data_IF_973195177696
#
_entry.id   IF_973195177696
#
_cell.length_a   1.000
_cell.length_b   1.000
_cell.length_c   1.000
_cell.angle_alpha   90.00
_cell.angle_beta   90.00
_cell.angle_gamma   90.00
#
_symmetry.space_group_name_H-M   'P 1'
#
loop_
_entity.id
_entity.type
_entity.pdbx_description
1 polymer ?
#
# COMPACT_ATOMS: atom_id res chain seq x y z
N UNK A 1 -41.00 8.60 57.04
CA UNK A 1 -40.58 7.15 56.92
C UNK A 1 -41.69 6.99 56.20
N UNK A 2 -41.42 5.77 55.55
CA UNK A 2 -42.35 5.24 54.28
C UNK A 2 -42.39 6.01 53.06
N UNK A 3 -41.57 5.38 51.91
CA UNK A 3 -41.83 5.60 50.82
C UNK A 3 -39.91 5.11 50.21
N UNK A 4 -39.56 4.62 50.20
CA UNK A 4 -38.07 3.92 49.73
C UNK A 4 -38.02 2.44 50.44
N UNK A 5 -38.79 1.52 49.81
CA UNK A 5 -38.87 0.05 49.97
C UNK A 5 -39.20 -0.47 48.84
N UNK A 6 -39.71 -0.01 47.59
CA UNK A 6 -40.44 -1.22 46.48
C UNK A 6 -39.63 -1.09 45.08
N UNK A 7 -38.47 -0.37 45.15
CA UNK A 7 -38.12 -0.19 43.97
C UNK A 7 -36.28 -0.95 43.62
N UNK A 8 -36.37 -1.93 44.59
CA UNK A 8 -35.34 -2.72 44.51
C UNK A 8 -35.46 -4.41 44.44
N UNK A 9 -36.35 -4.71 43.83
CA UNK A 9 -36.96 -6.10 43.61
C UNK A 9 -36.72 -6.61 42.06
N UNK A 10 -36.69 -5.89 41.14
CA UNK A 10 -37.34 -6.19 39.68
C UNK A 10 -36.10 -5.59 38.62
N UNK A 11 -34.51 -6.09 39.06
CA UNK A 11 -33.89 -5.51 37.89
C UNK A 11 -32.47 -6.83 38.56
N UNK A 12 -33.24 -7.96 38.49
CA UNK A 12 -32.02 -9.10 38.81
C UNK A 12 -32.78 -10.63 37.84
N UNK A 13 -33.30 -10.22 37.11
CA UNK A 13 -34.01 -11.22 35.71
C UNK A 13 -34.09 -11.13 34.55
N UNK A 14 -32.93 -10.55 33.57
CA UNK A 14 -32.79 -10.73 32.23
C UNK A 14 -31.22 -10.49 31.68
N UNK A 15 -30.41 -11.02 32.35
CA UNK A 15 -29.12 -11.45 31.17
C UNK A 15 -28.67 -12.74 31.52
N UNK A 16 -29.47 -13.51 30.92
CA UNK A 16 -28.46 -14.94 30.10
C UNK A 16 -28.07 -13.83 29.03
N UNK A 17 -26.65 -14.26 29.06
CA UNK A 17 -25.71 -14.20 27.34
C UNK A 17 -26.28 -15.67 27.15
N UNK A 18 -27.36 -15.80 26.13
CA UNK A 18 -27.47 -16.90 25.47
C UNK A 18 -26.15 -17.03 24.59
N UNK A 19 -25.15 -17.06 25.02
CA UNK A 19 -23.82 -17.47 23.86
C UNK A 19 -24.67 -19.38 23.78
N UNK A 20 -24.97 -19.43 22.94
CA UNK A 20 -24.84 -20.59 22.30
C UNK A 20 -23.68 -20.87 21.70
N UNK A 21 -22.34 -21.10 22.55
CA UNK A 21 -21.15 -21.61 22.23
C UNK A 21 -22.00 -22.77 22.24
N UNK A 22 -21.96 -23.27 21.24
CA UNK A 22 -22.42 -25.01 21.20
C UNK A 22 -21.08 -25.89 21.16
N UNK A 23 -21.16 -26.08 22.64
CA UNK A 23 -20.54 -27.42 23.56
C UNK A 23 -20.56 -28.54 22.51
N UNK A 24 -20.71 -28.86 21.63
CA UNK A 24 -20.55 -29.58 20.78
C UNK A 24 -19.12 -30.25 21.28
N UNK A 25 -18.80 -31.56 21.68
CA UNK A 25 -17.44 -32.04 21.98
C UNK A 25 -16.50 -32.08 20.55
N UNK A 26 -15.74 -31.15 20.34
CA UNK A 26 -14.93 -30.78 19.52
C UNK A 26 -14.30 -32.49 18.77
N UNK A 27 -15.06 -32.99 17.33
CA UNK A 27 -14.36 -34.44 17.34
C UNK A 27 -13.06 -33.68 17.03
N UNK A 28 -12.25 -34.19 17.63
CA UNK A 28 -10.79 -34.23 16.96
C UNK A 28 -10.15 -36.04 16.17
N UNK A 29 -9.57 -35.38 15.38
CA UNK A 29 -9.08 -34.71 15.20
C UNK A 29 -9.54 -33.20 14.12
N UNK A 30 -9.34 -32.50 14.24
CA UNK A 30 -9.88 -31.27 13.08
C UNK A 30 -9.26 -31.45 11.43
N UNK A 31 -9.84 -31.14 10.87
CA UNK A 31 -9.44 -31.83 9.27
C UNK A 31 -10.15 -29.85 8.98
N UNK A 32 -8.43 -29.26 8.61
CA UNK A 32 -9.09 -27.89 8.36
C UNK A 32 -8.07 -27.44 6.85
N UNK A 33 -9.22 -26.59 6.18
CA UNK A 33 -8.88 -25.92 5.00
C UNK A 33 -8.29 -24.14 5.56
N UNK A 34 -7.25 -23.45 4.83
CA UNK A 34 -7.14 -21.93 5.08
C UNK A 34 -7.76 -21.09 3.57
N UNK A 35 -8.86 -20.29 4.09
CA UNK A 35 -9.40 -19.73 3.19
C UNK A 35 -8.44 -18.64 2.41
N UNK A 36 -7.41 -18.37 3.22
CA UNK A 36 -6.45 -17.47 2.52
C UNK A 36 -6.75 -16.05 1.89
N UNK A 37 -6.59 -15.85 0.56
CA UNK A 37 -6.53 -14.84 -0.43
C UNK A 37 -8.04 -13.91 -0.09
N UNK A 38 -8.93 -14.62 0.28
CA UNK A 38 -11.11 -14.09 0.47
C UNK A 38 -11.05 -12.72 1.27
N UNK A 39 -10.56 -12.57 2.31
CA UNK A 39 -10.63 -11.51 2.89
C UNK A 39 -9.21 -10.51 3.69
N UNK A 40 -8.52 -11.17 2.90
CA UNK A 40 -6.99 -10.21 2.95
C UNK A 40 -6.58 -10.85 1.53
N UNK A 41 -6.20 -9.46 0.61
CA UNK A 41 -5.76 -10.19 -0.49
C UNK A 41 -4.76 -10.02 -0.44
N UNK A 42 -3.81 -10.52 -1.36
CA UNK A 42 -1.99 -11.30 -2.04
C UNK A 42 -1.84 -11.16 -3.07
N UNK A 43 -1.01 -10.65 -4.03
CA UNK A 43 -0.91 -11.03 -5.15
C UNK A 43 0.02 -11.80 -5.65
N UNK A 44 0.76 -12.56 -4.95
CA UNK A 44 1.21 -13.77 -5.25
C UNK A 44 -0.28 -14.79 -5.43
N UNK A 45 -0.96 -15.36 -4.40
CA UNK A 45 -2.04 -16.01 -4.97
C UNK A 45 -2.70 -14.84 -5.83
N UNK A 46 -3.25 -13.96 -6.42
CA UNK A 46 -4.33 -13.53 -7.19
C UNK A 46 -3.39 -12.73 -7.89
N UNK A 47 -2.42 -12.61 -9.14
CA UNK A 47 -1.75 -11.39 -9.39
C UNK A 47 -2.14 -10.48 -10.39
N UNK A 48 -3.42 -10.95 -11.35
CA UNK A 48 -4.67 -10.19 -11.91
C UNK A 48 -5.28 -9.53 -11.21
N UNK A 49 -5.64 -9.26 -10.15
CA UNK A 49 -6.19 -8.04 -9.46
C UNK A 49 -5.41 -6.88 -8.90
N UNK A 50 -4.14 -6.84 -9.84
CA UNK A 50 -3.34 -5.70 -9.89
C UNK A 50 -3.37 -5.04 -11.25
N UNK A 51 -4.11 -6.03 -12.19
CA UNK A 51 -3.36 -5.78 -13.72
C UNK A 51 -3.75 -4.53 -14.02
N UNK A 52 -5.22 -3.98 -13.55
CA UNK A 52 -5.84 -2.53 -13.67
C UNK A 52 -5.31 -1.37 -12.89
N UNK A 53 -4.39 -1.59 -12.52
CA UNK A 53 -3.79 -0.08 -12.01
C UNK A 53 -2.84 0.46 -12.96
N UNK A 54 -3.04 1.32 -13.01
CA UNK A 54 -2.19 2.58 -13.37
C UNK A 54 -0.79 2.52 -12.83
N UNK A 55 0.59 2.25 -13.33
CA UNK A 55 1.19 2.62 -13.10
C UNK A 55 2.03 1.30 -11.88
N UNK A 56 0.92 0.14 -12.21
CA UNK A 56 1.21 -1.35 -10.59
C UNK A 56 2.36 -1.43 -10.62
N UNK A 57 3.39 -1.36 -10.86
CA UNK A 57 4.86 -1.12 -10.78
C UNK A 57 5.21 0.32 -9.46
N UNK A 58 4.92 1.09 -9.32
CA UNK A 58 4.86 1.91 -8.91
C UNK A 58 3.83 2.07 -7.43
N UNK A 59 3.86 0.94 -7.28
CA UNK A 59 2.46 0.91 -5.76
C UNK A 59 3.11 1.23 -4.60
N UNK A 60 2.61 1.38 -3.65
CA UNK A 60 2.62 2.28 -2.13
C UNK A 60 3.48 1.49 -2.02
N UNK A 61 4.98 1.21 -1.08
CA UNK A 61 5.97 1.27 -0.32
C UNK A 61 6.77 0.28 -1.53
N UNK A 62 6.34 0.41 -3.12
CA UNK A 62 7.13 0.41 -3.82
C UNK A 62 9.32 0.62 -3.59
N UNK A 63 10.13 0.05 -3.95
CA UNK A 63 11.81 0.34 -4.01
C UNK A 63 11.98 0.72 -5.26
N UNK A 64 12.38 1.87 -5.36
CA UNK A 64 13.11 2.48 -6.68
C UNK A 64 14.33 2.86 -6.89
N UNK A 65 15.14 2.94 -8.21
CA UNK A 65 16.53 3.95 -7.46
C UNK A 65 16.56 4.30 -9.08
N UNK A 66 17.25 5.52 -9.40
CA UNK A 66 17.67 6.18 -10.81
C UNK A 66 18.74 6.24 -10.71
N UNK A 67 18.62 6.09 -12.08
CA UNK A 67 20.19 6.25 -12.33
C UNK A 67 20.26 7.51 -13.06
N UNK A 68 21.57 8.57 -13.08
CA UNK A 68 21.10 9.62 -14.07
C UNK A 68 21.84 9.04 -15.38
N UNK A 69 21.40 9.26 -16.41
CA UNK A 69 21.70 9.02 -17.79
C UNK A 69 23.34 9.37 -18.38
N UNK A 70 23.23 11.21 -17.75
CA UNK A 70 24.25 11.94 -18.03
C UNK A 70 25.28 12.08 -17.48
N UNK A 71 25.58 11.18 -16.52
CA UNK A 71 26.36 10.47 -15.79
C UNK A 71 26.74 9.67 -15.48
N UNK A 72 25.90 8.72 -15.61
CA UNK A 72 25.67 6.98 -15.23
C UNK A 72 26.17 6.57 -14.04
N UNK A 73 25.31 7.84 -12.73
CA UNK A 73 25.74 7.82 -11.29
C UNK A 73 24.49 7.44 -11.08
N UNK A 74 24.15 6.90 -9.91
CA UNK A 74 22.75 6.67 -8.72
C UNK A 74 22.47 7.84 -8.11
N UNK A 75 21.41 8.41 -8.07
CA UNK A 75 20.56 9.69 -7.31
C UNK A 75 21.07 8.57 -5.96
N UNK A 76 21.69 9.34 -4.78
CA UNK A 76 22.09 8.92 -3.18
C UNK A 76 21.06 10.05 -2.46
N UNK A 77 20.67 9.65 -1.72
CA UNK A 77 20.50 10.48 -0.24
C UNK A 77 21.51 10.20 0.83
N UNK A 78 22.71 11.15 0.54
CA UNK A 78 24.29 10.93 1.52
C UNK A 78 23.46 11.45 3.15
N UNK A 79 24.31 9.71 3.66
CA UNK A 79 24.08 9.15 4.95
C UNK A 79 22.52 8.73 5.14
N UNK A 80 22.27 8.18 3.97
CA UNK A 80 20.90 7.70 4.00
C UNK A 80 19.96 8.62 4.70
N UNK A 81 20.27 9.83 4.11
CA UNK A 81 19.19 11.22 4.98
C UNK A 81 19.89 11.94 6.10
N UNK A 82 18.95 13.21 5.97
CA UNK A 82 19.34 14.39 7.03
C UNK A 82 20.24 14.97 6.31
N UNK A 83 20.38 15.00 4.51
CA UNK A 83 20.98 16.64 3.75
C UNK A 83 20.84 16.16 2.74
N UNK A 84 21.66 16.86 1.77
CA UNK A 84 21.25 17.10 0.31
C UNK A 84 21.03 15.63 -0.26
N UNK A 85 20.75 15.95 -1.42
CA UNK A 85 20.43 14.68 -2.55
C UNK A 85 21.71 14.71 -3.26
N UNK A 86 22.59 14.02 -3.61
CA UNK A 86 23.40 14.13 -4.75
C UNK A 86 23.30 12.78 -6.14
N UNK A 87 24.06 12.94 -7.05
CA UNK A 87 24.05 11.99 -7.88
C UNK A 87 25.59 11.56 -8.04
N UNK A 88 26.31 10.52 -7.48
CA UNK A 88 28.07 9.99 -7.45
C UNK A 88 28.27 8.61 -6.92
N UNK A 89 27.15 7.70 -7.42
CA UNK A 89 27.39 6.38 -7.08
C UNK A 89 27.56 5.59 -8.08
N UNK A 90 28.62 4.89 -8.37
CA UNK A 90 28.56 3.63 -9.74
C UNK A 90 27.48 2.07 -9.41
N UNK A 91 27.25 2.10 -7.93
CA UNK A 91 26.71 0.83 -7.95
C UNK A 91 25.30 1.57 -6.66
N UNK A 92 24.15 0.86 -6.78
CA UNK A 92 23.09 1.14 -5.59
C UNK A 92 23.35 0.42 -4.43
N UNK A 93 22.83 0.87 -3.55
CA UNK A 93 22.71 -0.28 -1.93
C UNK A 93 21.42 1.07 -1.59
N UNK A 94 21.35 0.82 0.04
CA UNK A 94 20.70 1.22 0.38
C UNK A 94 20.59 2.42 0.63
N UNK A 95 21.41 3.77 -0.19
CA UNK A 95 21.41 5.10 -0.27
C UNK A 95 20.36 5.60 -1.50
N UNK A 96 20.92 4.88 -1.91
CA UNK A 96 20.14 4.83 -3.99
C UNK A 96 18.79 4.31 -3.97
N UNK A 97 18.39 3.54 -2.84
CA UNK A 97 17.06 2.94 -3.10
C UNK A 97 16.12 3.95 -1.99
N UNK A 98 15.30 4.49 -2.99
CA UNK A 98 14.05 5.12 -2.24
C UNK A 98 12.83 4.75 -2.22
N UNK A 99 11.99 4.90 -1.23
CA UNK A 99 10.81 4.06 -1.06
C UNK A 99 9.72 5.09 -1.81
N UNK A 100 8.91 4.89 -2.39
CA UNK A 100 7.64 5.47 -2.91
C UNK A 100 6.66 5.12 -2.21
N UNK A 101 6.13 6.73 -1.33
CA UNK A 101 5.03 6.82 -0.94
C UNK A 101 3.89 7.40 -1.95
N UNK A 102 2.46 6.58 -2.25
CA UNK A 102 2.21 7.04 -3.31
C UNK A 102 0.92 8.01 -3.34
N UNK A 103 0.73 9.18 -3.83
CA UNK A 103 -0.19 10.06 -3.80
C UNK A 103 -1.38 10.01 -4.40
N UNK A 104 -1.39 9.14 -5.91
CA UNK A 104 -1.81 8.94 -6.96
C UNK A 104 -1.09 8.26 -8.03
N UNK A 105 -2.16 8.24 -8.85
CA UNK A 105 -1.50 7.61 -10.39
C UNK A 105 0.05 7.92 -10.62
N UNK A 106 0.53 9.39 -10.36
CA UNK A 106 1.71 9.69 -11.13
C UNK A 106 2.59 10.89 -9.56
N UNK A 107 1.63 11.01 -8.98
CA UNK A 107 2.57 11.26 -7.75
C UNK A 107 2.95 10.64 -6.68
N UNK A 108 4.33 11.00 -6.61
CA UNK A 108 4.61 10.08 -5.07
C UNK A 108 5.71 11.06 -4.21
N UNK A 109 5.91 10.74 -2.95
CA UNK A 109 6.65 11.13 -2.03
C UNK A 109 8.24 10.32 -2.00
N UNK A 110 8.98 10.91 -1.84
CA UNK A 110 10.64 9.73 -2.38
C UNK A 110 10.94 9.30 -0.86
N UNK A 111 10.74 8.51 0.28
CA UNK A 111 11.53 8.16 1.24
C UNK A 111 12.71 7.52 1.34
N UNK A 112 13.41 8.04 2.08
CA UNK A 112 15.25 7.75 2.23
C UNK A 112 14.94 6.87 3.34
N UNK A 113 16.44 6.29 3.50
CA UNK A 113 17.07 5.23 4.61
C UNK A 113 16.14 5.62 5.79
N UNK A 114 16.77 6.59 6.35
CA UNK A 114 16.42 7.54 7.57
C UNK A 114 15.27 8.06 7.59
N UNK A 115 14.05 7.66 6.91
CA UNK A 115 12.60 7.68 6.87
C UNK A 115 12.51 9.37 7.01
N UNK A 116 13.25 9.55 6.28
CA UNK A 116 12.93 11.12 5.53
C UNK A 116 12.63 11.63 4.00
N UNK A 117 12.08 12.42 4.00
CA UNK A 117 11.25 12.58 2.33
C UNK A 117 12.77 13.57 1.57
N UNK A 118 12.89 13.13 0.53
CA UNK A 118 13.40 14.06 -0.74
C UNK A 118 12.10 15.11 -0.71
N UNK A 119 12.81 16.60 -1.14
CA UNK A 119 11.99 17.89 -1.23
C UNK A 119 13.05 18.56 -1.29
N UNK A 120 12.35 19.72 -2.10
CA UNK A 120 12.98 20.80 -2.49
C UNK A 120 13.78 21.83 -1.18
N UNK A 121 15.07 22.20 -1.50
CA UNK A 121 15.85 23.01 -0.51
C UNK A 121 16.20 24.38 -1.12
N UNK A 122 16.61 25.77 -0.29
CA UNK A 122 17.11 26.71 -0.65
C UNK A 122 18.11 26.33 -1.80
N UNK A 123 19.10 25.17 -1.92
CA UNK A 123 20.03 25.43 -2.70
C UNK A 123 20.25 23.59 -3.51
N UNK A 124 19.55 23.76 -4.07
CA UNK A 124 18.99 22.43 -4.72
C UNK A 124 17.68 21.10 -3.67
N UNK A 125 18.16 20.07 -4.02
CA UNK A 125 17.01 18.88 -3.41
C UNK A 125 17.65 18.23 -1.80
N UNK A 126 16.92 18.21 -1.26
CA UNK A 126 17.65 17.61 0.15
C UNK A 126 16.67 16.42 0.31
N UNK A 127 16.64 15.64 1.79
CA UNK A 127 15.93 14.88 2.41
C UNK A 127 16.22 14.91 4.19
N UNK A 128 15.26 16.27 4.07
CA UNK A 128 15.53 15.88 5.30
C UNK A 128 14.10 16.09 6.17
N UNK A 129 13.06 16.03 5.63
CA UNK A 129 11.39 16.06 6.36
C UNK A 129 11.08 14.48 6.54
N UNK A 130 10.41 14.61 7.90
CA UNK A 130 10.19 13.70 8.37
C UNK A 130 8.28 13.72 8.50
N UNK A 131 8.16 14.48 7.56
CA UNK A 131 6.55 14.68 6.74
C UNK A 131 6.51 15.26 5.87
N UNK A 132 5.85 14.77 4.57
CA UNK A 132 5.54 15.04 3.46
C UNK A 132 4.47 15.98 3.02
N UNK A 133 4.83 17.29 2.58
CA UNK A 133 4.01 18.45 2.57
C UNK A 133 4.41 18.65 0.61
N UNK A 134 3.85 19.73 -0.24
CA UNK A 134 4.04 20.18 -1.31
C UNK A 134 5.65 20.55 -1.73
N UNK A 135 6.31 20.97 -1.06
CA UNK A 135 7.87 20.71 -1.43
C UNK A 135 8.09 19.32 -1.64
N UNK A 136 7.62 18.40 -1.13
CA UNK A 136 8.12 16.51 -0.99
C UNK A 136 7.21 15.79 -1.87
N UNK A 137 6.68 16.59 -2.72
CA UNK A 137 5.90 15.90 -3.72
C UNK A 137 6.44 16.11 -5.44
N UNK A 138 6.38 15.02 -6.08
CA UNK A 138 6.71 14.50 -7.42
C UNK A 138 6.30 14.06 -8.34
N UNK A 139 5.91 14.54 -9.17
CA UNK A 139 5.42 13.65 -10.88
C UNK A 139 6.72 12.99 -10.68
N UNK A 140 6.14 11.33 -11.27
CA UNK A 140 7.34 10.18 -12.03
C UNK A 140 6.49 10.27 -13.41
N UNK A 141 7.10 10.94 -14.27
CA UNK A 141 6.78 10.91 -15.74
C UNK A 141 7.73 10.20 -16.50
N UNK A 142 7.04 8.77 -17.27
CA UNK A 142 7.55 8.43 -17.70
C UNK A 142 7.75 8.51 -19.40
N UNK A 143 8.68 7.74 -20.15
CA UNK A 143 8.76 8.41 -21.74
C UNK A 143 8.05 7.16 -22.27
N UNK A 144 6.78 7.59 -23.22
CA UNK A 144 5.64 6.80 -23.53
C UNK A 144 6.10 5.52 -24.86
N UNK A 145 7.29 5.51 -25.30
CA UNK A 145 8.01 4.22 -25.80
C UNK A 145 9.16 3.76 -24.88
N UNK A 146 9.18 4.29 -23.98
CA UNK A 146 10.54 3.83 -23.04
C UNK A 146 10.13 3.98 -21.26
N UNK A 147 8.91 3.47 -20.65
CA UNK A 147 8.66 3.21 -19.97
C UNK A 147 9.76 3.33 -18.50
N UNK A 148 11.19 2.90 -18.87
CA UNK A 148 11.71 2.75 -17.55
C UNK A 148 12.37 4.19 -17.84
N UNK A 149 12.82 4.78 -18.66
CA UNK A 149 13.21 6.38 -18.85
C UNK A 149 12.34 7.59 -18.08
N UNK A 150 12.28 8.07 -17.11
CA UNK A 150 11.71 8.96 -16.34
C UNK A 150 12.49 9.89 -16.01
N UNK A 151 11.62 11.41 -15.98
CA UNK A 151 12.13 12.28 -15.18
C UNK A 151 11.26 12.75 -14.01
N UNK A 152 11.67 13.03 -12.94
CA UNK A 152 11.07 13.98 -11.94
C UNK A 152 10.69 14.89 -11.66
N UNK A 153 9.31 15.40 -11.81
CA UNK A 153 8.51 16.85 -11.88
C UNK A 153 8.42 17.39 -10.56
N UNK A 154 9.16 18.19 -10.17
CA UNK A 154 9.12 18.99 -8.42
C UNK A 154 7.40 19.78 -8.62
N UNK A 155 7.33 19.97 -7.33
CA UNK A 155 6.16 20.88 -6.68
C UNK A 155 6.49 22.51 -7.34
N UNK A 156 7.30 22.96 -7.37
CA UNK A 156 7.02 24.38 -8.17
C UNK A 156 7.41 24.10 -9.90
N UNK A 157 7.18 22.80 -10.60
CA UNK A 157 6.83 23.03 -11.83
C UNK A 157 8.04 22.83 -13.08
N UNK A 158 9.15 22.35 -12.33
CA UNK A 158 10.48 22.05 -12.98
C UNK A 158 11.12 20.75 -13.12
N UNK A 159 11.45 20.02 -13.76
CA UNK A 159 12.21 18.70 -13.45
C UNK A 159 13.42 18.85 -12.72
N UNK A 160 14.09 17.54 -11.92
CA UNK A 160 14.88 17.39 -11.64
C UNK A 160 16.19 17.49 -12.37
N UNK A 161 16.80 18.05 -11.80
CA UNK A 161 18.28 17.66 -13.04
C UNK A 161 19.67 17.60 -11.99
N UNK A 162 20.52 17.01 -12.52
CA UNK A 162 21.87 16.28 -12.44
C UNK A 162 23.29 17.46 -13.00
N UNK A 163 23.24 18.41 -12.39
CA UNK A 163 24.26 19.80 -12.58
C UNK A 163 25.76 19.16 -12.54
N UNK A 164 26.01 18.46 -11.13
CA UNK A 164 27.45 17.16 -11.13
C UNK A 164 27.19 16.72 -10.02
N UNK A 165 28.20 15.73 -10.02
CA UNK A 165 27.77 14.47 -8.97
C UNK A 165 27.68 14.83 -7.68
N UNK A 166 28.08 15.98 -7.17
CA UNK A 166 27.39 17.04 -5.86
C UNK A 166 26.36 17.86 -5.88
N UNK A 167 25.59 17.88 -6.99
CA UNK A 167 24.85 19.04 -7.35
C UNK A 167 23.54 18.30 -7.76
N UNK A 168 22.32 17.84 -7.42
CA UNK A 168 20.86 18.05 -8.08
C UNK A 168 20.00 19.20 -7.49
N UNK A 169 19.53 19.79 -8.50
CA UNK A 169 18.42 20.90 -8.65
C UNK A 169 16.70 20.46 -9.20
N UNK A 170 16.22 21.36 -9.20
CA UNK A 170 14.75 21.09 -9.49
C UNK A 170 14.48 22.41 -10.30
N UNK A 171 15.36 22.86 -11.67
CA UNK A 171 14.73 24.04 -12.46
C UNK A 171 15.11 23.65 -13.80
N UNK A 172 15.04 22.64 -14.28
CA UNK A 172 15.26 22.26 -15.85
C UNK A 172 14.44 22.60 -16.30
N UNK A 173 14.17 23.37 -17.18
CA UNK A 173 13.17 23.61 -18.01
C UNK A 173 13.30 23.19 -19.73
N UNK A 174 14.24 22.11 -20.16
CA UNK A 174 14.40 21.38 -21.47
C UNK A 174 13.37 20.35 -21.86
N UNK A 175 13.57 19.79 -22.86
CA UNK A 175 12.01 18.83 -23.21
C UNK A 175 13.20 17.33 -23.85
N UNK A 176 14.78 17.35 -23.67
CA UNK A 176 14.79 16.31 -24.77
C UNK A 176 14.52 14.96 -23.76
N UNK A 177 14.98 13.88 -24.31
CA UNK A 177 14.92 12.55 -23.99
C UNK A 177 16.30 11.82 -23.91
N UNK A 178 17.23 12.64 -24.27
CA UNK A 178 18.57 11.94 -25.13
C UNK A 178 19.77 11.89 -23.37
N UNK A 179 20.55 10.76 -23.49
CA UNK A 179 20.89 10.57 -22.33
C UNK A 179 21.81 11.65 -21.83
N UNK A 180 22.85 12.72 -22.37
CA UNK A 180 23.43 13.92 -22.21
C UNK A 180 22.00 15.25 -21.47
N UNK A 181 20.70 15.01 -21.20
CA UNK A 181 20.19 15.47 -20.50
C UNK A 181 19.93 15.64 -19.37
N UNK A 182 20.15 16.99 -18.52
CA UNK A 182 20.93 16.59 -16.96
C UNK A 182 19.45 15.83 -16.39
N UNK A 183 18.17 15.91 -16.79
CA UNK A 183 16.87 15.66 -16.12
C UNK A 183 16.68 14.07 -16.16
N UNK A 184 17.11 13.52 -17.29
CA UNK A 184 16.66 11.96 -17.49
C UNK A 184 17.53 11.08 -16.47
N UNK A 185 16.71 9.87 -16.23
CA UNK A 185 16.72 8.64 -15.11
C UNK A 185 16.30 7.55 -15.81
N UNK A 186 17.40 6.32 -16.18
CA UNK A 186 16.54 5.02 -15.78
C UNK A 186 15.89 5.27 -14.45
N UNK A 187 14.77 4.02 -14.33
CA UNK A 187 14.41 4.17 -13.25
C UNK A 187 14.72 2.50 -13.40
N UNK A 188 14.91 1.83 -12.08
CA UNK A 188 14.69 0.26 -11.95
C UNK A 188 13.81 0.16 -11.06
N UNK A 189 13.30 -0.98 -10.39
CA UNK A 189 12.00 -1.36 -9.88
C UNK A 189 12.62 -1.84 -8.93
N UNK A 190 13.04 -2.31 -7.48
CA UNK A 190 13.92 -2.92 -6.95
C UNK A 190 13.02 -4.51 -6.38
N UNK A 191 12.28 -3.40 -5.67
CA UNK A 191 10.70 -4.58 -5.00
C UNK A 191 9.65 -3.85 -5.07
N UNK A 192 8.45 -4.63 -5.01
CA UNK A 192 7.06 -4.22 -4.72
C UNK A 192 6.36 -4.90 -3.99
N UNK A 193 5.45 -4.44 -3.17
CA UNK A 193 4.19 -4.64 -2.26
C UNK A 193 2.64 -5.04 -2.77
N UNK A 194 2.39 -6.11 -3.01
CA UNK A 194 1.26 -6.69 -3.56
C UNK A 194 0.38 -7.11 -1.93
N UNK A 195 -0.09 -6.68 -1.90
CA UNK A 195 -1.26 -6.92 -0.64
C UNK A 195 -2.60 -5.95 -0.28
N UNK A 196 -3.65 -6.08 -0.03
CA UNK A 196 -5.00 -5.02 0.21
C UNK A 196 -4.59 -3.84 0.29
N UNK A 197 -3.75 -3.28 1.03
CA UNK A 197 -3.22 -2.27 0.85
C UNK A 197 -3.05 -1.74 -0.14
N UNK A 198 -2.26 -1.86 -1.35
CA UNK A 198 -1.59 -1.55 -2.87
C UNK A 198 -3.18 -1.85 -3.27
N UNK A 199 -3.40 -2.52 -3.61
CA UNK A 199 -5.10 -2.77 -4.15
C UNK A 199 -6.07 -1.54 -3.72
N UNK A 200 -6.47 -1.26 -2.69
CA UNK A 200 -6.83 -0.53 -2.17
C UNK A 200 -6.60 0.89 -2.55
N UNK A 201 -4.86 1.76 -2.57
CA UNK A 201 -4.41 2.40 -2.48
C UNK A 201 -3.90 2.97 -3.87
N UNK A 202 -4.01 1.89 -4.80
CA UNK A 202 -3.72 1.74 -5.97
C UNK A 202 -4.79 2.34 -6.90
N UNK A 203 -5.87 1.29 -6.62
CA UNK A 203 -7.21 1.69 -7.38
C UNK A 203 -8.16 3.15 -7.15
N UNK A 204 -7.81 3.61 -6.03
CA UNK A 204 -7.89 4.47 -5.10
C UNK A 204 -9.87 4.49 -4.82
N UNK A 205 -9.95 5.31 -4.13
CA UNK A 205 -11.52 5.52 -3.44
C UNK A 205 -12.79 4.96 -4.38
N UNK A 206 -12.83 5.26 -5.39
CA UNK A 206 -13.75 5.03 -6.62
C UNK A 206 -13.88 3.65 -6.56
N UNK A 207 -12.87 2.84 -7.57
CA UNK A 207 -12.86 2.07 -7.83
C UNK A 207 -12.63 0.65 -7.09
N UNK A 208 -11.88 1.20 -6.24
CA UNK A 208 -11.56 0.30 -4.69
C UNK A 208 -12.42 -1.21 -4.42
N UNK A 209 -13.52 0.01 -3.83
CA UNK A 209 -14.54 -0.72 -3.39
C UNK A 209 -15.31 -1.71 -4.25
N UNK A 210 -15.49 -1.11 -5.35
CA UNK A 210 -16.15 -2.47 -6.60
C UNK A 210 -14.79 -3.63 -6.85
N UNK A 211 -13.82 -3.30 -7.24
CA UNK A 211 -12.84 -4.38 -7.18
C UNK A 211 -12.89 -5.59 -5.95
N UNK A 212 -13.03 -4.84 -4.71
CA UNK A 212 -13.01 -5.86 -3.16
C UNK A 212 -14.48 -6.74 -3.31
N UNK A 213 -15.25 -5.70 -3.46
CA UNK A 213 -16.63 -6.32 -3.41
C UNK A 213 -16.94 -7.18 -4.25
N UNK A 214 -16.37 -7.75 -5.72
CA UNK A 214 -16.60 -8.36 -6.59
C UNK A 214 -15.84 -9.34 -6.56
N UNK A 215 -14.68 -9.22 -5.14
CA UNK A 215 -13.71 -10.36 -4.82
C UNK A 215 -13.90 -11.06 -3.75
N UNK A 216 -14.74 -10.28 -2.84
CA UNK A 216 -15.74 -11.05 -1.92
C UNK A 216 -16.82 -11.85 -2.04
N UNK A 217 -17.57 -11.08 -3.26
CA UNK A 217 -18.33 -12.49 -3.81
C UNK A 217 -18.49 -13.50 -4.66
N UNK A 218 -17.17 -13.42 -5.03
CA UNK A 218 -16.75 -14.52 -6.20
C UNK A 218 -15.58 -15.42 -5.96
N UNK A 219 -15.08 -15.22 -5.06
CA UNK A 219 -13.11 -15.89 -4.35
C UNK A 219 -13.58 -16.99 -3.71
N UNK A 220 -14.90 -16.82 -2.33
CA UNK A 220 -15.12 -17.81 -1.59
C UNK A 220 -16.68 -17.79 -1.58
N UNK A 221 -17.35 -18.77 -1.66
CA UNK A 221 -19.09 -19.05 -1.61
C UNK A 221 -19.53 -20.05 -1.05
N UNK A 222 -21.05 -19.92 -0.88
CA UNK A 222 -21.52 -20.96 0.05
C UNK A 222 -20.94 -22.21 -0.67
N UNK A 223 -21.22 -22.42 -1.78
CA UNK A 223 -21.00 -23.57 -2.82
C UNK A 223 -19.41 -24.30 -2.55
N UNK A 224 -18.48 -23.85 -2.19
CA UNK A 224 -17.40 -23.61 -1.30
C UNK A 224 -17.48 -24.28 0.64
N UNK A 225 -17.98 -23.77 1.20
CA UNK A 225 -18.62 -24.04 2.32
C UNK A 225 -18.94 -25.66 1.93
N UNK A 226 -20.15 -25.78 1.14
CA UNK A 226 -20.46 -27.01 0.73
C UNK A 226 -19.14 -28.20 0.39
N UNK A 227 -18.84 -27.66 -0.67
CA UNK A 227 -17.43 -28.81 -0.84
C UNK A 227 -16.89 -28.94 -0.28
N UNK A 228 -16.43 -28.33 0.21
CA UNK A 228 -15.04 -28.23 2.01
C UNK A 228 -16.07 -29.55 3.07
N UNK A 229 -17.00 -29.25 3.63
CA UNK A 229 -17.90 -30.04 3.93
C UNK A 229 -18.01 -31.71 3.76
N UNK A 230 -18.33 -31.49 2.36
CA UNK A 230 -19.14 -32.84 1.64
C UNK A 230 -17.46 -33.93 1.49
N UNK A 231 -16.30 -32.94 1.21
CA UNK A 231 -15.52 -34.14 1.51
C UNK A 231 -14.68 -34.25 2.87
N UNK A 232 -15.32 -34.28 3.65
CA UNK A 232 -14.81 -34.11 5.27
C UNK A 232 -13.79 -33.99 6.13
N UNK A 233 -13.82 -32.22 5.68
CA UNK A 233 -13.17 -31.14 6.57
C UNK A 233 -14.17 -30.56 7.19
N UNK A 234 -13.71 -30.33 8.62
CA UNK A 234 -14.29 -30.03 10.11
C UNK A 234 -14.47 -28.58 10.44
N UNK A 235 -13.31 -27.70 9.65
CA UNK A 235 -13.21 -26.49 9.75
C UNK A 235 -12.34 -26.04 8.64
N UNK A 236 -12.35 -24.14 9.07
CA UNK A 236 -11.93 -23.55 7.97
C UNK A 236 -10.95 -22.28 8.55
N UNK A 237 -9.77 -21.70 8.64
CA UNK A 237 -8.89 -20.67 8.79
C UNK A 237 -9.56 -19.56 7.93
N UNK A 238 -9.74 -18.30 8.43
CA UNK A 238 -10.56 -17.01 7.76
C UNK A 238 -8.93 -16.34 8.43
N UNK A 239 -8.66 -15.65 7.41
CA UNK A 239 -7.36 -14.37 7.23
C UNK A 239 -8.43 -13.26 7.65
N UNK A 240 -8.36 -13.16 8.81
CA UNK A 240 -9.19 -11.80 9.27
C UNK A 240 -8.15 -10.57 9.17
N UNK A 241 -8.68 -9.67 8.97
CA UNK A 241 -7.92 -7.83 8.65
C UNK A 241 -7.98 -7.57 9.90
N UNK A 242 -6.96 -6.31 10.23
CA UNK A 242 -7.93 -5.75 11.23
C UNK A 242 -8.63 -4.47 11.02
N UNK A 243 -8.67 -4.09 9.83
CA UNK A 243 -9.49 -3.17 9.25
C UNK A 243 -10.97 -3.29 9.55
N UNK A 244 -11.52 -5.08 9.36
CA UNK A 244 -12.50 -5.43 9.34
C UNK A 244 -13.42 -4.88 10.46
N UNK A 245 -12.62 -4.92 11.19
CA UNK A 245 -13.10 -4.47 12.88
C UNK A 245 -13.62 -2.80 12.92
N UNK A 246 -13.76 -2.58 12.03
CA UNK A 246 -14.15 -1.07 11.83
C UNK A 246 -14.84 -0.79 10.60
N UNK A 247 -15.80 -1.86 9.80
CA UNK A 247 -16.46 -1.52 8.70
C UNK A 247 -17.92 -1.38 9.52
N UNK A 248 -18.59 0.04 8.80
CA UNK A 248 -18.30 -0.11 7.26
C UNK A 248 -17.51 0.81 6.99
N UNK A 249 -16.72 1.85 7.74
CA UNK A 249 -16.01 2.39 7.58
C UNK A 249 -14.51 2.13 8.17
N UNK A 250 -13.60 1.56 7.79
CA UNK A 250 -12.53 0.93 8.17
C UNK A 250 -11.36 2.77 7.71
N UNK A 251 -10.14 2.42 8.41
CA UNK A 251 -9.29 3.81 7.73
C UNK A 251 -8.72 3.65 6.40
N UNK A 252 -8.49 4.28 5.86
CA UNK A 252 -8.59 4.31 4.32
C UNK A 252 -6.52 4.26 4.40
N UNK A 253 -6.36 3.59 3.03
CA UNK A 253 -7.12 3.71 2.38
C UNK A 253 -7.76 2.01 1.91
N UNK A 254 -8.38 0.88 3.03
CA UNK A 254 -9.20 -0.09 3.67
C UNK A 254 -10.45 0.53 2.68
N UNK A 255 -11.60 -0.78 2.36
CA UNK A 255 -12.66 -0.64 2.05
C UNK A 255 -13.49 -1.43 2.65
N UNK A 256 -14.85 -0.89 3.11
CA UNK A 256 -15.91 -1.71 3.79
C UNK A 256 -16.49 -2.71 3.14
N UNK A 257 -16.92 -3.27 3.54
CA UNK A 257 -17.84 -4.67 3.31
C UNK A 257 -17.14 -6.16 3.59
N UNK A 258 -16.09 -6.23 3.71
CA UNK A 258 -15.24 -7.43 4.76
C UNK A 258 -15.97 -8.22 5.74
N UNK A 259 -16.21 -7.45 6.69
CA UNK A 259 -17.24 -7.95 7.66
C UNK A 259 -18.69 -8.75 6.98
N UNK A 260 -19.27 -8.54 6.18
CA UNK A 260 -20.57 -8.75 5.55
C UNK A 260 -19.96 -9.94 5.23
N UNK A 261 -18.82 -10.33 4.59
CA UNK A 261 -18.61 -11.22 3.75
C UNK A 261 -18.08 -12.77 4.66
N UNK A 262 -17.42 -12.03 6.10
CA UNK A 262 -17.30 -12.89 7.10
C UNK A 262 -18.56 -12.88 8.01
N UNK A 263 -19.98 -12.47 7.70
CA UNK A 263 -20.57 -12.73 8.29
C UNK A 263 -21.60 -14.12 7.65
N UNK A 264 -21.18 -13.92 6.01
CA UNK A 264 -21.68 -15.33 5.29
C UNK A 264 -20.85 -16.21 5.64
N UNK A 265 -19.97 -16.43 6.23
CA UNK A 265 -18.74 -17.88 6.51
C UNK A 265 -19.63 -18.22 7.99
N UNK A 266 -20.48 -17.44 8.84
CA UNK A 266 -20.73 -17.79 9.72
C UNK A 266 -22.79 -18.72 9.31
N UNK A 267 -22.91 -17.94 8.27
CA UNK A 267 -24.08 -18.41 8.06
C UNK A 267 -24.22 -19.30 7.35
N UNK A 268 -23.19 -20.04 5.97
CA UNK A 268 -22.82 -21.28 5.67
C UNK A 268 -21.98 -22.16 6.33
#
# INVERSE_FOLDING_TARGET
MVYLAFLLFFNLISCFPSSHAQNTDLKLPLRAVNLGNWLVTEGWMKPSRFDGIINKDLLDGAHVQFLSTKLNKYLCAENGGGTVLVANRISPSDWETFRLWRVNESYFHLRVLNKQFVGLGNQGVKAVSNTPTHSETFQIVRKDDAPNRVRLKASNGFFLQVQSETLVTADYTGSSWDDSDPSVFNIAIVNTLQGEYQITNGYGPVKAPQVMQAHWDSYITEQDFKFISANGLSAVRIPVGWWIAQDPNPPKPFVGGSLKALDNAFTW
#
